data_IF_437868217450
#
_entry.id   IF_437868217450
#
_cell.length_a   1.000
_cell.length_b   1.000
_cell.length_c   1.000
_cell.angle_alpha   90.00
_cell.angle_beta   90.00
_cell.angle_gamma   90.00
#
_symmetry.space_group_name_H-M   'P 1'
#
loop_
_entity.id
_entity.type
_entity.pdbx_description
1 polymer ?
#
# COMPACT_ATOMS: atom_id res chain seq x y z
N UNK A 1 62.32 39.92 -33.59
CA UNK A 1 61.34 38.75 -33.34
C UNK A 1 60.64 37.77 -32.12
N UNK A 2 59.32 37.95 -32.07
CA UNK A 2 58.53 38.23 -31.07
C UNK A 2 57.42 36.91 -31.16
N UNK A 3 58.06 35.94 -30.20
CA UNK A 3 57.06 34.94 -29.56
C UNK A 3 56.03 34.88 -29.30
N UNK A 4 54.59 34.60 -29.78
CA UNK A 4 53.62 34.06 -29.46
C UNK A 4 52.84 32.75 -28.76
N UNK A 5 53.05 32.86 -27.62
CA UNK A 5 52.63 32.24 -26.84
C UNK A 5 51.18 31.88 -26.71
N UNK A 6 50.30 31.06 -27.02
CA UNK A 6 49.13 30.48 -27.08
C UNK A 6 47.86 30.12 -26.23
N UNK A 7 47.58 31.46 -25.79
CA UNK A 7 46.86 30.67 -24.12
C UNK A 7 45.19 30.21 -24.51
N UNK A 8 45.28 28.64 -24.42
CA UNK A 8 44.02 28.20 -24.85
C UNK A 8 43.72 27.47 -23.11
N UNK A 9 43.33 28.36 -21.97
CA UNK A 9 43.28 27.45 -21.09
C UNK A 9 41.53 27.72 -20.87
N UNK A 10 40.37 27.34 -21.27
CA UNK A 10 39.01 27.74 -21.57
C UNK A 10 38.32 26.41 -20.81
N UNK A 11 37.47 26.82 -19.49
CA UNK A 11 36.57 26.35 -19.16
C UNK A 11 36.32 25.13 -18.96
N UNK A 12 36.92 24.27 -18.20
CA UNK A 12 36.06 22.96 -17.46
C UNK A 12 36.17 23.14 -16.29
N UNK A 13 35.76 24.05 -15.68
CA UNK A 13 35.39 24.47 -14.27
C UNK A 13 33.43 24.76 -14.23
N UNK A 14 33.14 25.17 -15.71
CA UNK A 14 31.39 25.55 -15.30
C UNK A 14 30.74 24.17 -15.66
N UNK A 15 31.64 23.00 -16.23
CA UNK A 15 30.71 21.76 -16.46
C UNK A 15 30.67 21.07 -15.17
N UNK A 16 31.57 21.24 -14.45
CA UNK A 16 31.64 20.31 -13.27
C UNK A 16 30.88 20.89 -12.16
N UNK A 17 30.53 22.55 -11.89
CA UNK A 17 29.88 22.75 -10.92
C UNK A 17 28.11 22.63 -11.64
N UNK A 18 27.75 22.42 -12.74
CA UNK A 18 26.23 22.42 -13.03
C UNK A 18 26.50 20.91 -12.96
N UNK A 19 27.32 19.78 -13.21
CA UNK A 19 27.24 18.40 -13.01
C UNK A 19 26.61 18.20 -11.11
N UNK A 20 27.60 18.58 -10.28
CA UNK A 20 27.39 18.52 -9.17
C UNK A 20 26.18 19.31 -8.39
N UNK A 21 25.96 20.22 -9.00
CA UNK A 21 24.75 20.93 -8.92
C UNK A 21 23.20 20.15 -8.87
N UNK A 22 23.52 19.92 -10.43
CA UNK A 22 22.63 18.05 -10.49
C UNK A 22 22.64 17.36 -9.67
N UNK A 23 23.67 16.72 -9.03
CA UNK A 23 23.81 15.83 -8.07
C UNK A 23 23.36 15.74 -6.54
N UNK A 24 23.19 17.44 -6.44
CA UNK A 24 22.86 18.17 -5.37
C UNK A 24 21.22 17.76 -5.03
N UNK A 25 20.92 18.55 -6.05
CA UNK A 25 19.22 18.76 -6.64
C UNK A 25 18.35 17.31 -6.20
N UNK A 26 19.45 15.65 -6.40
CA UNK A 26 18.99 14.75 -6.31
C UNK A 26 19.32 13.97 -5.31
N UNK A 27 20.13 14.46 -4.43
CA UNK A 27 20.28 14.27 -3.14
C UNK A 27 19.55 14.81 -1.83
N UNK A 28 18.57 15.89 -2.22
CA UNK A 28 17.85 16.19 -1.24
C UNK A 28 16.62 15.62 -1.62
N UNK A 29 16.10 14.79 -2.35
CA UNK A 29 14.66 14.01 -2.25
C UNK A 29 14.32 13.61 -1.07
N UNK A 30 12.95 13.76 -1.00
CA UNK A 30 12.71 12.71 0.39
C UNK A 30 13.08 11.33 0.80
N UNK A 31 13.64 11.05 1.93
CA UNK A 31 14.20 9.99 1.43
C UNK A 31 13.31 9.24 2.73
N UNK A 32 12.98 8.02 2.30
CA UNK A 32 11.74 7.01 2.92
C UNK A 32 10.36 7.55 2.34
N UNK A 33 9.82 7.77 0.88
CA UNK A 33 8.79 7.76 0.15
C UNK A 33 8.54 7.29 -0.77
N UNK A 34 7.27 6.61 -0.91
CA UNK A 34 7.06 5.62 -2.23
C UNK A 34 5.77 6.40 -2.73
N UNK A 35 5.65 6.57 -3.74
CA UNK A 35 4.82 7.80 -5.22
C UNK A 35 4.75 6.92 -6.01
N UNK A 36 3.64 7.37 -6.12
CA UNK A 36 2.99 6.80 -7.36
C UNK A 36 2.66 8.06 -7.88
N UNK A 37 3.02 7.95 -9.49
CA UNK A 37 2.51 9.28 -10.30
C UNK A 37 1.75 8.86 -11.68
N UNK A 38 0.77 9.20 -11.85
CA UNK A 38 0.04 9.07 -12.64
C UNK A 38 -0.39 7.27 -12.95
N UNK A 39 -0.29 6.59 -12.39
CA UNK A 39 0.01 5.02 -12.74
C UNK A 39 -1.16 4.77 -13.34
N UNK A 40 -1.56 3.75 -14.64
CA UNK A 40 -2.34 3.58 -14.90
C UNK A 40 -1.92 2.13 -15.28
N UNK A 41 -3.03 1.02 -15.26
CA UNK A 41 -3.07 -0.65 -15.47
C UNK A 41 -4.15 -0.95 -16.32
N UNK A 42 -4.04 -1.91 -16.99
CA UNK A 42 -4.72 -1.94 -18.18
C UNK A 42 -4.98 -3.26 -18.23
N UNK A 43 -6.37 -4.03 -19.00
CA UNK A 43 -6.63 -5.63 -18.60
C UNK A 43 -7.53 -5.52 -19.96
N UNK A 44 -7.05 -5.25 -21.26
CA UNK A 44 -7.68 -5.27 -22.43
C UNK A 44 -7.94 -4.35 -22.47
N UNK A 45 -9.28 -3.97 -22.90
CA UNK A 45 -10.37 -2.64 -22.69
C UNK A 45 -11.11 -2.34 -21.80
N UNK A 46 -10.50 -2.84 -20.21
CA UNK A 46 -10.98 -2.71 -19.14
C UNK A 46 -9.22 -2.02 -18.44
N UNK A 47 -9.74 -0.83 -17.32
CA UNK A 47 -8.81 0.05 -16.41
C UNK A 47 -9.00 -1.17 -14.91
N UNK A 48 -7.92 -1.39 -14.75
CA UNK A 48 -7.47 -2.07 -13.11
C UNK A 48 -7.37 -0.71 -12.77
N UNK A 49 -6.07 0.16 -12.87
CA UNK A 49 -6.29 1.50 -12.12
C UNK A 49 -6.26 2.33 -13.32
N UNK A 50 -6.77 4.02 -12.84
CA UNK A 50 -6.57 5.06 -13.75
C UNK A 50 -6.08 6.17 -13.19
N UNK A 51 -4.91 6.27 -13.93
CA UNK A 51 -4.19 7.87 -13.56
C UNK A 51 -4.26 8.30 -12.35
N UNK A 52 -3.81 7.10 -10.97
CA UNK A 52 -3.47 7.33 -9.87
C UNK A 52 -2.49 8.03 -9.75
N UNK A 53 -2.52 9.14 -8.65
CA UNK A 53 -1.14 9.59 -7.77
C UNK A 53 -1.20 9.75 -6.46
N UNK A 54 -0.42 8.98 -5.55
CA UNK A 54 -0.14 8.95 -4.46
C UNK A 54 1.08 9.31 -3.43
N UNK A 55 1.23 9.57 -2.78
CA UNK A 55 2.36 9.53 -2.05
C UNK A 55 2.12 8.95 -0.23
N UNK A 56 3.11 8.33 -0.03
CA UNK A 56 2.81 7.31 0.96
C UNK A 56 4.13 7.90 1.94
N UNK A 57 3.95 8.06 3.26
CA UNK A 57 5.49 8.70 3.85
C UNK A 57 4.87 7.32 4.72
N UNK A 58 6.40 7.33 6.30
CA UNK A 58 6.74 6.61 7.31
C UNK A 58 5.65 6.92 8.03
N UNK A 59 5.56 6.29 8.96
CA UNK A 59 4.28 6.59 10.06
C UNK A 59 3.05 6.93 9.29
N UNK A 60 3.13 6.81 8.35
CA UNK A 60 1.39 6.72 7.93
C UNK A 60 0.82 5.25 8.53
N UNK A 61 -0.67 5.56 8.16
CA UNK A 61 -1.57 4.30 8.86
C UNK A 61 -2.93 4.61 7.88
N UNK A 62 -2.54 4.27 6.50
CA UNK A 62 -3.51 4.47 5.97
C UNK A 62 -4.67 3.33 5.65
N UNK A 63 -5.90 3.51 5.11
CA UNK A 63 -6.95 2.50 4.63
C UNK A 63 -7.51 3.02 3.08
N UNK A 64 -7.10 1.80 2.53
CA UNK A 64 -7.44 2.08 1.07
C UNK A 64 -8.94 1.34 1.61
N UNK A 65 -9.88 2.47 0.84
CA UNK A 65 -11.48 1.87 0.61
C UNK A 65 -11.92 1.76 -0.62
N UNK A 66 -12.63 0.53 -0.97
CA UNK A 66 -13.56 1.31 -2.68
C UNK A 66 -14.03 -0.57 -2.71
N UNK A 67 -15.12 -1.13 -3.59
CA UNK A 67 -16.02 -1.87 -3.62
C UNK A 67 -14.98 -2.89 -4.15
N UNK A 68 -15.60 -4.26 -4.50
CA UNK A 68 -14.86 -5.00 -4.73
C UNK A 68 -14.71 -4.62 -6.85
N UNK A 69 -13.45 -4.97 -6.84
CA UNK A 69 -13.02 -4.68 -8.91
C UNK A 69 -12.89 -3.64 -8.56
N UNK A 70 -12.96 -2.34 -7.57
CA UNK A 70 -12.84 -0.52 -7.74
C UNK A 70 -11.44 -0.40 -7.56
N UNK A 71 -10.15 -1.83 -7.90
CA UNK A 71 -9.11 -1.62 -8.17
C UNK A 71 -7.52 -1.58 -7.40
N UNK A 72 -8.12 -1.79 -5.85
CA UNK A 72 -7.47 -1.73 -4.57
C UNK A 72 -5.92 -2.82 -4.37
N UNK A 73 -6.23 -4.23 -5.43
CA UNK A 73 -5.23 -4.91 -4.96
C UNK A 73 -4.80 -4.82 -6.57
N UNK A 74 -5.20 -4.42 -7.74
CA UNK A 74 -4.05 -4.18 -8.25
C UNK A 74 -3.37 -2.75 -8.32
N UNK A 75 -3.54 -1.91 -7.54
CA UNK A 75 -2.96 -0.41 -7.18
C UNK A 75 -1.54 -1.33 -6.21
N UNK A 76 -2.20 -2.27 -5.40
CA UNK A 76 -1.04 -3.13 -4.67
C UNK A 76 -0.05 -3.59 -5.66
N UNK A 77 -0.75 -4.57 -6.54
CA UNK A 77 0.02 -5.58 -7.55
C UNK A 77 0.73 -4.46 -8.67
N UNK A 78 0.55 -3.27 -8.53
CA UNK A 78 1.52 -2.80 -9.52
C UNK A 78 2.97 -2.05 -8.84
N UNK A 79 2.63 -1.80 -7.68
CA UNK A 79 3.66 -1.18 -6.26
C UNK A 79 4.23 -2.26 -6.44
N UNK A 80 4.07 -3.37 -6.19
CA UNK A 80 4.87 -4.85 -5.97
C UNK A 80 5.49 -5.11 -7.62
N UNK A 81 4.84 -4.63 -8.95
CA UNK A 81 5.42 -4.83 -9.83
C UNK A 81 5.26 -6.29 -10.27
N UNK A 82 4.33 -6.61 -9.66
CA UNK A 82 3.49 -8.07 -10.32
C UNK A 82 2.50 -7.77 -12.09
N UNK A 83 1.93 -6.53 -12.13
CA UNK A 83 1.43 -6.14 -12.99
C UNK A 83 2.33 -5.20 -13.58
N UNK A 84 1.97 -4.80 -15.13
CA UNK A 84 3.21 -3.88 -15.86
C UNK A 84 1.99 -2.59 -15.62
N UNK A 85 2.86 -1.70 -15.43
CA UNK A 85 2.26 0.13 -16.04
C UNK A 85 2.07 0.56 -17.49
N UNK A 86 0.78 0.70 -17.67
CA UNK A 86 0.27 1.13 -19.34
C UNK A 86 0.97 2.73 -19.38
N UNK A 87 0.62 3.59 -18.07
CA UNK A 87 1.68 4.51 -17.97
C UNK A 87 1.58 4.82 -16.61
N UNK A 88 2.54 6.14 -16.57
CA UNK A 88 2.67 6.77 -15.23
C UNK A 88 4.26 6.09 -15.11
N UNK A 89 4.70 6.05 -13.68
CA UNK A 89 5.89 5.38 -12.68
C UNK A 89 5.18 5.44 -11.37
N UNK A 90 5.92 4.19 -10.75
CA UNK A 90 6.32 3.94 -9.22
C UNK A 90 7.20 4.20 -9.11
N UNK A 91 8.09 4.98 -7.83
CA UNK A 91 9.19 5.42 -7.44
C UNK A 91 9.23 5.21 -5.86
N UNK A 92 10.12 4.57 -5.38
CA UNK A 92 11.04 4.57 -4.13
C UNK A 92 12.09 5.63 -3.85
N UNK A 93 12.02 6.55 -3.25
CA UNK A 93 13.01 7.47 -2.64
C UNK A 93 13.38 8.31 -3.89
N UNK A 94 12.37 8.31 -5.03
CA UNK A 94 12.64 9.12 -6.30
C UNK A 94 13.37 8.47 -6.86
N UNK A 95 13.21 7.13 -6.81
CA UNK A 95 14.20 6.30 -7.95
C UNK A 95 12.85 5.33 -8.64
N UNK A 96 13.13 4.28 -9.18
CA UNK A 96 12.24 3.28 -9.92
C UNK A 96 12.41 2.16 -8.99
N UNK A 97 11.82 1.54 -8.61
CA UNK A 97 11.16 0.19 -7.60
C UNK A 97 12.55 -0.81 -8.48
N UNK A 98 13.48 -1.25 -8.14
CA UNK A 98 14.02 -2.17 -8.41
C UNK A 98 14.00 -3.28 -7.56
N UNK A 99 14.65 -4.90 -7.80
CA UNK A 99 14.05 -5.91 -6.91
C UNK A 99 14.79 -5.41 -5.28
N UNK A 100 16.14 -4.85 -5.57
CA UNK A 100 16.40 -4.24 -4.44
C UNK A 100 15.90 -3.84 -3.30
N UNK A 101 14.81 -3.00 -4.12
CA UNK A 101 13.63 -1.94 -3.27
C UNK A 101 12.70 -2.71 -2.52
N UNK A 102 12.34 -3.31 -3.40
CA UNK A 102 11.40 -4.45 -3.40
C UNK A 102 11.43 -5.01 -1.74
N UNK A 103 12.28 -5.41 -1.60
CA UNK A 103 13.06 -5.73 -0.06
C UNK A 103 12.20 -4.94 1.25
N UNK A 104 12.03 -3.21 0.80
CA UNK A 104 11.84 -2.82 1.42
C UNK A 104 10.12 -2.61 1.62
N UNK A 105 9.41 -3.56 0.61
CA UNK A 105 7.71 -3.63 0.79
C UNK A 105 7.32 -4.50 1.10
N UNK A 106 7.12 -5.32 2.03
CA UNK A 106 5.43 -6.36 2.83
C UNK A 106 4.38 -6.66 2.22
N UNK A 107 4.37 -7.56 1.61
CA UNK A 107 2.64 -7.99 1.06
C UNK A 107 2.34 -8.87 1.84
N UNK A 108 1.00 -8.86 2.23
CA UNK A 108 0.03 -10.03 2.61
C UNK A 108 -0.96 -9.78 1.87
N UNK A 109 -1.76 -10.97 1.51
CA UNK A 109 -2.81 -11.15 0.68
C UNK A 109 -4.02 -12.04 0.81
N UNK A 110 -4.83 -12.27 0.63
CA UNK A 110 -6.39 -13.61 0.69
C UNK A 110 -5.63 -14.53 -0.40
N UNK A 111 -4.99 -13.91 -1.25
CA UNK A 111 -4.53 -15.06 -2.47
C UNK A 111 -3.70 -16.53 -1.58
N UNK A 112 -3.22 -16.12 -0.45
CA UNK A 112 -2.58 -17.20 0.05
C UNK A 112 -1.20 -17.67 -1.09
N UNK A 113 0.23 -16.72 -1.05
CA UNK A 113 1.41 -16.58 -1.53
C UNK A 113 2.27 -17.07 -0.82
N UNK A 114 2.29 -17.57 0.33
CA UNK A 114 3.37 -18.77 1.12
C UNK A 114 3.60 -20.13 0.64
N UNK A 115 4.72 -20.72 0.77
CA UNK A 115 4.61 -22.09 -0.22
C UNK A 115 3.71 -23.01 0.88
N UNK A 116 3.28 -23.88 -0.03
CA UNK A 116 2.01 -24.88 0.67
C UNK A 116 1.94 -25.60 1.33
N UNK A 117 3.32 -25.98 1.08
CA UNK A 117 4.22 -27.74 1.88
C UNK A 117 5.14 -27.19 2.57
N UNK A 118 5.34 -25.70 3.49
CA UNK A 118 6.33 -24.89 4.27
C UNK A 118 5.29 -25.40 5.59
N UNK A 119 5.68 -25.33 6.69
CA UNK A 119 5.06 -25.08 7.79
C UNK A 119 5.40 -23.65 8.43
N UNK A 120 5.16 -22.89 9.35
CA UNK A 120 5.72 -21.68 9.77
C UNK A 120 7.08 -21.61 9.88
N UNK A 121 7.43 -22.92 10.67
CA UNK A 121 8.81 -22.91 10.94
C UNK A 121 9.50 -22.86 9.65
N UNK A 122 9.64 -23.78 8.88
CA UNK A 122 10.53 -23.37 7.27
C UNK A 122 10.01 -22.04 6.83
N UNK A 123 8.96 -21.54 6.83
CA UNK A 123 8.52 -19.73 6.12
C UNK A 123 9.63 -18.79 7.18
N UNK A 124 9.53 -19.50 8.35
CA UNK A 124 10.65 -18.60 9.45
C UNK A 124 11.94 -18.60 9.09
N UNK A 125 12.20 -19.86 8.80
CA UNK A 125 13.84 -20.36 8.41
C UNK A 125 14.42 -19.42 6.84
N UNK A 126 13.04 -19.27 5.69
CA UNK A 126 13.25 -19.32 4.39
C UNK A 126 13.47 -17.22 4.73
N UNK A 127 12.30 -16.81 5.45
CA UNK A 127 12.25 -15.50 5.76
C UNK A 127 13.59 -14.63 6.27
N UNK A 128 14.18 -14.78 7.50
CA UNK A 128 15.08 -15.00 8.39
C UNK A 128 16.02 -14.87 7.33
N UNK A 129 16.50 -15.98 5.92
CA UNK A 129 17.97 -16.23 5.23
C UNK A 129 17.63 -14.74 4.40
N UNK A 130 16.54 -14.84 3.70
CA UNK A 130 16.23 -13.76 2.40
C UNK A 130 15.98 -12.22 3.08
N UNK A 131 15.72 -12.18 4.17
CA UNK A 131 15.35 -10.49 4.67
C UNK A 131 16.02 -10.56 6.03
N UNK A 132 17.22 -9.85 5.69
CA UNK A 132 17.89 -9.56 7.24
C UNK A 132 17.44 -8.29 7.94
N UNK A 133 16.36 -7.96 8.03
CA UNK A 133 16.11 -6.87 8.58
C UNK A 133 14.61 -7.39 9.46
N UNK A 134 14.02 -9.17 9.33
CA UNK A 134 13.04 -9.82 9.76
C UNK A 134 13.10 -9.98 11.22
N UNK A 135 11.93 -9.72 11.93
CA UNK A 135 11.97 -8.89 13.34
C UNK A 135 11.45 -10.48 14.23
N UNK A 136 12.47 -11.05 13.91
CA UNK A 136 11.80 -12.20 14.93
C UNK A 136 11.25 -12.34 16.28
N UNK A 137 11.46 -11.52 16.84
CA UNK A 137 10.89 -11.53 18.18
C UNK A 137 9.30 -10.84 17.65
N UNK A 138 8.86 -9.76 17.03
CA UNK A 138 7.36 -9.72 16.60
C UNK A 138 6.74 -11.08 15.70
N UNK A 139 7.47 -11.55 15.12
CA UNK A 139 7.29 -12.93 14.25
C UNK A 139 6.64 -13.57 15.60
N UNK A 140 7.55 -13.78 16.58
CA UNK A 140 7.13 -14.75 17.67
C UNK A 140 5.79 -14.22 18.44
N UNK A 141 5.82 -13.34 18.67
CA UNK A 141 4.98 -12.65 19.16
C UNK A 141 3.04 -12.69 18.77
N UNK A 142 3.48 -12.77 17.55
CA UNK A 142 2.27 -12.09 16.73
C UNK A 142 1.68 -13.93 16.64
N UNK A 143 2.41 -14.74 16.13
CA UNK A 143 2.08 -16.67 16.19
C UNK A 143 1.76 -16.88 17.91
N UNK A 144 2.09 -16.39 18.80
CA UNK A 144 1.55 -16.91 20.44
C UNK A 144 -0.06 -15.79 20.55
N UNK A 145 -0.24 -14.92 19.95
CA UNK A 145 -0.93 -14.11 19.71
C UNK A 145 -1.97 -14.19 19.36
N UNK A 146 -2.46 -15.03 17.70
CA UNK A 146 -3.30 -15.79 17.26
C UNK A 146 -3.24 -17.05 17.58
N UNK A 147 -2.64 -18.04 18.24
CA UNK A 147 -2.52 -19.02 18.42
C UNK A 147 -1.73 -20.09 17.54
N UNK A 148 -1.53 -19.50 16.61
CA UNK A 148 -1.21 -20.49 14.98
C UNK A 148 0.11 -21.79 15.53
N UNK A 149 -0.76 -22.89 14.75
CA UNK A 149 0.53 -23.89 14.87
C UNK A 149 1.77 -23.74 14.05
N UNK A 150 3.00 -23.97 14.79
CA UNK A 150 4.35 -23.72 14.24
C UNK A 150 5.03 -24.94 12.79
N UNK A 151 3.93 -26.14 13.26
CA UNK A 151 4.63 -27.21 12.93
C UNK A 151 3.55 -27.77 11.41
N UNK A 152 2.30 -27.15 11.87
CA UNK A 152 1.21 -27.64 10.66
C UNK A 152 1.70 -26.80 9.09
N UNK A 153 1.12 -27.86 8.11
CA UNK A 153 1.33 -27.01 6.86
C UNK A 153 0.81 -26.37 6.03
N UNK A 154 1.24 -25.20 5.73
CA UNK A 154 0.39 -24.05 5.67
C UNK A 154 -1.14 -24.68 4.55
N UNK A 155 -0.88 -25.36 3.72
CA UNK A 155 -1.94 -25.92 2.86
C UNK A 155 -2.93 -26.23 4.06
N UNK A 156 -2.52 -26.96 4.93
CA UNK A 156 -3.74 -27.75 5.60
C UNK A 156 -4.18 -26.92 7.22
N UNK A 157 -3.41 -25.34 6.90
CA UNK A 157 -4.36 -24.41 7.68
C UNK A 157 -5.79 -24.05 7.04
N UNK A 158 -6.70 -23.72 8.12
CA UNK A 158 -7.94 -22.74 7.67
C UNK A 158 -7.68 -21.46 7.06
N UNK A 159 -9.01 -21.24 6.56
CA UNK A 159 -8.51 -20.17 5.26
C UNK A 159 -7.82 -18.73 6.65
N UNK A 160 -8.39 -18.95 7.35
CA UNK A 160 -8.62 -17.46 8.82
C UNK A 160 -6.68 -17.68 9.16
N UNK A 161 -6.56 -18.66 9.46
CA UNK A 161 -5.21 -19.21 10.05
C UNK A 161 -4.23 -18.82 8.81
N UNK A 162 -4.29 -19.13 7.65
CA UNK A 162 -3.54 -18.79 6.12
C UNK A 162 -3.36 -17.20 5.89
N UNK A 163 -4.29 -16.98 6.12
CA UNK A 163 -4.43 -15.29 6.29
C UNK A 163 -3.61 -14.62 7.26
N UNK A 164 -3.77 -14.74 8.50
CA UNK A 164 -2.91 -14.72 9.79
C UNK A 164 -1.48 -14.68 9.60
N UNK A 165 -1.35 -16.11 9.31
CA UNK A 165 0.25 -16.08 8.77
C UNK A 165 0.67 -15.27 7.78
N UNK A 166 0.06 -15.33 6.50
CA UNK A 166 0.34 -14.02 5.68
C UNK A 166 0.60 -12.86 6.08
N UNK A 167 -0.56 -12.77 6.97
CA UNK A 167 0.08 -11.14 7.84
C UNK A 167 1.27 -11.10 8.72
N UNK A 168 1.18 -12.16 9.51
CA UNK A 168 2.34 -11.97 10.44
C UNK A 168 3.77 -12.06 9.57
N UNK A 169 4.10 -12.57 8.80
CA UNK A 169 5.44 -12.33 7.88
C UNK A 169 5.41 -11.22 6.89
N UNK A 170 4.52 -10.53 6.50
CA UNK A 170 4.56 -9.47 6.05
C UNK A 170 4.68 -8.21 6.93
N UNK A 171 3.90 -8.41 8.52
CA UNK A 171 4.61 -7.52 9.70
C UNK A 171 5.83 -7.88 9.49
N UNK A 172 6.52 -8.80 10.15
CA UNK A 172 8.10 -8.71 10.69
C UNK A 172 8.96 -8.95 9.79
N UNK A 173 8.59 -8.93 8.37
CA UNK A 173 9.64 -8.79 7.35
C UNK A 173 10.71 -7.64 7.22
N UNK A 174 10.49 -7.00 8.28
CA UNK A 174 11.20 -5.16 8.19
C UNK A 174 11.46 -4.84 7.00
N UNK A 175 10.04 -4.51 6.72
CA UNK A 175 10.00 -3.35 5.63
C UNK A 175 9.73 -1.93 5.82
N UNK A 176 9.50 -0.96 5.14
CA UNK A 176 9.83 0.25 5.03
C UNK A 176 7.65 0.49 5.12
N UNK A 177 7.31 -0.48 4.31
CA UNK A 177 6.26 -0.17 3.64
C UNK A 177 5.00 -1.43 3.64
N UNK A 178 4.50 -1.37 4.18
CA UNK A 178 3.65 -2.76 4.77
C UNK A 178 2.14 -2.91 4.07
N UNK A 179 2.15 -3.61 3.15
CA UNK A 179 0.79 -3.42 2.17
C UNK A 179 -0.19 -5.18 2.40
N UNK A 180 -1.65 -4.71 3.03
CA UNK A 180 -2.23 -6.19 3.55
C UNK A 180 -3.25 -5.52 2.76
N UNK A 181 -4.01 -6.44 1.93
CA UNK A 181 -4.94 -6.53 1.32
C UNK A 181 -5.73 -7.88 1.74
N UNK A 182 -6.95 -7.04 1.93
CA UNK A 182 -8.17 -7.66 2.87
C UNK A 182 -7.91 -8.69 3.87
N UNK A 183 -6.52 -8.24 4.77
CA UNK A 183 -5.89 -9.08 5.82
C UNK A 183 -7.01 -9.91 6.51
N UNK A 184 -8.48 -9.64 6.79
CA UNK A 184 -9.31 -10.13 7.38
C UNK A 184 -10.55 -11.29 6.86
N UNK A 185 -9.75 -11.31 6.03
CA UNK A 185 -10.93 -12.20 4.87
C UNK A 185 -11.14 -13.39 5.54
N UNK A 186 -12.40 -13.90 5.99
CA UNK A 186 -12.66 -15.19 6.98
C UNK A 186 -12.36 -15.30 8.35
N UNK A 187 -11.79 -14.15 9.00
CA UNK A 187 -11.40 -14.15 10.46
C UNK A 187 -13.02 -13.78 10.94
N UNK A 188 -12.66 -14.36 12.45
CA UNK A 188 -13.88 -14.03 13.46
C UNK A 188 -13.68 -12.26 13.69
N UNK A 189 -14.87 -11.30 13.64
CA UNK A 189 -15.25 -9.94 14.29
C UNK A 189 -14.68 -9.86 15.69
N UNK A 190 -14.80 -10.51 16.48
CA UNK A 190 -14.42 -10.40 18.18
C UNK A 190 -12.54 -10.61 17.57
N UNK A 191 -12.05 -10.89 16.62
CA UNK A 191 -10.36 -11.32 16.77
C UNK A 191 -9.93 -10.20 16.18
N UNK A 192 -10.49 -9.32 15.25
CA UNK A 192 -10.29 -7.86 14.32
C UNK A 192 -9.77 -6.59 15.46
N UNK A 193 -10.67 -6.74 16.01
CA UNK A 193 -10.43 -5.18 17.14
C UNK A 193 -9.51 -5.10 17.82
N UNK A 194 -8.91 -6.27 18.64
CA UNK A 194 -8.04 -6.83 19.56
C UNK A 194 -6.75 -6.76 18.39
N UNK A 195 -6.61 -7.55 17.19
CA UNK A 195 -5.50 -7.07 16.43
C UNK A 195 -5.16 -6.08 16.03
N UNK A 196 -6.27 -4.97 15.58
CA UNK A 196 -5.80 -3.33 14.68
C UNK A 196 -5.16 -2.76 16.63
N UNK A 197 -5.51 -2.86 17.64
CA UNK A 197 -5.13 -2.14 18.78
C UNK A 197 -3.09 -3.07 18.91
N UNK A 198 -3.05 -4.36 18.78
CA UNK A 198 -2.17 -5.25 18.71
C UNK A 198 -1.33 -4.79 17.29
N UNK A 199 -1.77 -3.93 16.49
CA UNK A 199 -1.01 -3.62 15.36
C UNK A 199 -0.28 -2.30 15.31
N UNK A 200 -1.07 -1.73 16.39
CA UNK A 200 -1.18 -0.21 16.74
C UNK A 200 0.50 -0.04 17.82
N UNK A 201 0.67 -0.95 18.17
CA UNK A 201 1.77 -1.31 19.51
C UNK A 201 2.99 -1.62 18.51
N UNK A 202 2.53 -2.30 17.74
CA UNK A 202 3.80 -3.14 17.46
C UNK A 202 4.31 -2.56 16.19
N UNK A 203 3.88 -1.70 15.55
CA UNK A 203 4.19 -1.13 14.08
C UNK A 203 5.82 0.42 14.69
N UNK A 204 6.18 0.58 13.90
CA UNK A 204 7.95 1.51 14.09
C UNK A 204 7.21 2.86 13.94
N UNK A 205 7.89 3.85 14.41
CA UNK A 205 7.29 5.04 13.80
C UNK A 205 7.71 5.55 12.57
N UNK A 206 8.85 4.56 11.69
CA UNK A 206 9.37 4.24 10.26
C UNK A 206 8.59 3.87 9.32
N UNK A 207 7.96 2.73 9.95
CA UNK A 207 6.70 1.92 9.12
C UNK A 207 5.67 2.60 8.50
N UNK A 208 5.47 2.30 7.05
CA UNK A 208 3.93 3.05 6.50
C UNK A 208 3.31 1.78 6.71
N UNK A 209 2.14 1.79 7.20
CA UNK A 209 0.83 0.42 7.13
C UNK A 209 0.10 0.58 5.55
N UNK A 210 -0.46 0.35 5.15
CA UNK A 210 -1.29 0.64 3.81
C UNK A 210 -2.32 -0.62 4.17
N UNK A 211 -3.84 -0.73 4.70
CA UNK A 211 -4.57 -2.02 4.41
C UNK A 211 -5.92 -1.65 3.51
N UNK A 212 -6.04 -2.64 2.87
CA UNK A 212 -6.89 -2.70 1.77
C UNK A 212 -8.14 -3.34 2.77
N UNK A 213 -9.16 -2.94 2.59
CA UNK A 213 -10.48 -3.25 2.83
C UNK A 213 -11.98 -2.99 2.70
N UNK A 214 -12.35 -3.78 2.60
CA UNK A 214 -14.26 -2.98 2.68
C UNK A 214 -14.98 -2.47 3.69
N UNK A 215 -14.39 -3.02 5.16
CA UNK A 215 -14.83 -3.04 6.26
C UNK A 215 -14.48 -1.59 7.23
N UNK A 216 -15.10 -0.50 6.96
CA UNK A 216 -14.36 0.92 7.40
C UNK A 216 -14.87 0.69 8.72
N UNK A 217 -15.79 0.37 9.40
CA UNK A 217 -16.27 0.23 10.83
C UNK A 217 -15.13 -0.33 11.64
N UNK A 218 -14.55 -1.30 11.00
CA UNK A 218 -13.52 -1.54 12.47
C UNK A 218 -12.23 -1.19 12.19
N UNK A 219 -11.82 -0.49 11.20
CA UNK A 219 -10.17 0.38 11.26
C UNK A 219 -10.51 2.11 11.27
N UNK A 220 -11.72 2.54 11.30
CA UNK A 220 -11.94 3.90 11.33
C UNK A 220 -10.62 5.05 12.05
N UNK A 221 -10.91 4.29 13.80
CA UNK A 221 -10.47 4.47 14.53
C UNK A 221 -8.90 4.26 14.42
N UNK A 222 -8.64 3.22 14.20
CA UNK A 222 -7.04 2.96 13.60
C UNK A 222 -6.12 4.00 12.76
N UNK A 223 -6.97 4.26 11.29
CA UNK A 223 -6.14 4.84 10.21
C UNK A 223 -6.22 6.22 10.61
N UNK A 224 -4.97 7.00 10.28
CA UNK A 224 -4.50 8.58 10.21
C UNK A 224 -4.65 8.91 8.57
N UNK A 225 -5.23 8.45 7.61
CA UNK A 225 -5.47 8.59 6.56
C UNK A 225 -6.08 7.72 5.76
N UNK A 226 -7.06 7.79 5.01
CA UNK A 226 -8.06 7.00 3.88
C UNK A 226 -8.52 7.62 3.17
N UNK A 227 -8.20 7.01 1.79
CA UNK A 227 -7.79 7.01 0.27
C UNK A 227 -9.14 6.04 -0.33
N UNK A 228 -9.79 6.66 -0.84
CA UNK A 228 -11.32 6.17 -1.76
C UNK A 228 -10.88 5.67 -3.17
N UNK A 229 -11.00 4.47 -3.81
CA UNK A 229 -10.70 4.40 -5.16
C UNK A 229 -12.39 4.05 -5.33
N UNK A 230 -12.96 4.43 -6.43
CA UNK A 230 -14.25 3.78 -7.04
C UNK A 230 -13.70 4.02 -8.98
N UNK A 231 -14.74 2.40 -9.23
CA UNK A 231 -14.13 3.12 -10.95
C UNK A 231 -12.33 2.98 -11.44
N UNK A 232 -11.73 2.24 -10.61
CA UNK A 232 -10.11 2.53 -11.14
C UNK A 232 -9.58 3.80 -10.82
N UNK A 233 -10.25 5.10 -10.03
CA UNK A 233 -10.05 5.97 -9.99
C UNK A 233 -9.76 6.06 -8.06
N UNK A 234 -9.04 7.42 -7.76
CA UNK A 234 -8.93 8.25 -6.64
C UNK A 234 -10.23 9.12 -6.51
N UNK A 235 -10.98 8.98 -6.06
CA UNK A 235 -12.29 9.82 -5.40
C UNK A 235 -12.08 10.46 -4.45
N UNK A 236 -11.23 10.39 -3.28
CA UNK A 236 -10.89 10.51 -1.88
C UNK A 236 -10.04 10.49 -1.36
N UNK A 237 -9.00 11.56 -1.04
CA UNK A 237 -7.74 11.39 -0.08
C UNK A 237 -7.80 12.28 0.79
N UNK A 238 -8.27 11.68 2.12
CA UNK A 238 -8.05 12.66 3.52
C UNK A 238 -6.99 12.36 4.76
N UNK A 239 -6.64 13.23 5.39
CA UNK A 239 -6.56 12.78 6.85
C UNK A 239 -7.60 12.59 7.89
N UNK A 240 -7.34 12.01 8.74
CA UNK A 240 -8.19 12.30 9.97
C UNK A 240 -8.33 13.61 10.45
N UNK A 241 -6.77 14.28 10.43
CA UNK A 241 -6.90 15.88 10.70
C UNK A 241 -7.55 16.80 10.13
N UNK A 242 -7.72 16.30 8.64
CA UNK A 242 -8.27 17.27 7.62
C UNK A 242 -10.02 16.92 7.81
N UNK A 243 -10.37 15.93 8.07
CA UNK A 243 -11.90 15.88 8.32
C UNK A 243 -11.89 16.13 9.92
N UNK A 244 -11.58 16.14 10.97
CA UNK A 244 -11.68 16.87 11.72
C UNK A 244 -12.04 18.32 12.01
N UNK A 245 -10.88 19.07 11.36
CA UNK A 245 -10.75 20.37 10.86
C UNK A 245 -11.95 21.02 10.37
N UNK A 246 -12.45 19.79 9.53
CA UNK A 246 -13.98 20.16 8.85
C UNK A 246 -15.68 19.38 9.47
N UNK A 247 -15.17 19.39 10.49
CA UNK A 247 -16.03 18.69 11.54
C UNK A 247 -16.55 17.66 11.05
N UNK A 248 -16.35 16.97 10.67
CA UNK A 248 -16.47 15.46 9.56
C UNK A 248 -16.46 14.24 9.97
N UNK A 249 -17.50 13.18 10.21
CA UNK A 249 -17.08 11.75 10.37
C UNK A 249 -16.39 11.93 9.40
N UNK A 250 -15.66 10.39 9.34
CA UNK A 250 -14.96 9.46 8.02
C UNK A 250 -16.17 8.72 7.39
N UNK A 251 -17.36 8.21 8.01
CA UNK A 251 -18.61 7.46 7.68
C UNK A 251 -19.01 8.74 6.64
N UNK A 252 -19.45 9.63 7.53
CA UNK A 252 -20.50 10.70 6.67
C UNK A 252 -19.43 11.55 5.34
N UNK A 253 -18.25 11.55 5.32
CA UNK A 253 -17.16 11.97 4.37
C UNK A 253 -17.60 11.04 3.25
N UNK A 254 -17.27 9.93 3.72
CA UNK A 254 -17.17 8.62 2.72
C UNK A 254 -18.65 8.46 1.86
N UNK A 255 -19.62 8.97 2.76
CA UNK A 255 -21.39 8.67 2.00
C UNK A 255 -21.29 9.61 1.64
N UNK A 256 -21.21 11.07 1.20
CA UNK A 256 -20.70 11.88 0.59
C UNK A 256 -19.99 11.69 -0.91
N UNK A 257 -18.65 11.42 -0.91
CA UNK A 257 -18.01 11.43 -2.11
C UNK A 257 -18.84 10.10 -2.89
N UNK A 258 -19.38 8.83 -2.07
CA UNK A 258 -19.94 7.67 -3.49
C UNK A 258 -21.37 8.39 -3.56
N UNK A 259 -22.18 9.41 -2.91
CA UNK A 259 -23.28 9.63 -3.03
C UNK A 259 -23.56 10.52 -4.87
N UNK A 260 -22.35 11.52 -4.24
CA UNK A 260 -22.32 12.42 -5.51
C UNK A 260 -22.01 11.22 -7.30
N UNK A 261 -21.74 9.79 -7.20
CA UNK A 261 -22.46 9.16 -7.97
C UNK A 261 -23.50 8.04 -8.10
N UNK A 262 -24.08 8.16 -7.05
CA UNK A 262 -25.52 7.36 -6.61
C UNK A 262 -26.98 8.09 -7.39
N UNK A 263 -26.75 8.80 -7.97
CA UNK A 263 -28.07 9.50 -8.82
C UNK A 263 -28.21 8.53 -9.51
N UNK A 264 -28.24 7.23 -10.03
CA UNK A 264 -28.37 6.10 -10.67
C UNK A 264 -29.45 5.60 -9.51
N UNK A 265 -29.63 5.27 -8.56
CA UNK A 265 -30.92 4.77 -7.60
C UNK A 265 -31.70 5.69 -7.56
N UNK A 266 -31.22 6.70 -7.05
CA UNK A 266 -32.51 7.54 -7.15
C UNK A 266 -33.48 7.38 -8.65
N UNK A 267 -32.94 7.52 -9.50
CA UNK A 267 -33.24 7.17 -11.13
C UNK A 267 -34.27 6.18 -10.88
N UNK A 268 -33.56 4.37 -11.20
CA UNK A 268 -33.91 3.60 -11.09
C UNK A 268 -35.39 3.44 -10.42
N UNK A 269 -35.38 4.52 -9.00
CA UNK A 269 -36.85 3.85 -8.28
C UNK A 269 -37.60 4.87 -8.48
N UNK A 270 -37.31 5.60 -9.20
CA UNK A 270 -38.13 6.58 -10.24
C UNK A 270 -38.78 6.33 -11.42
N UNK A 271 -37.83 5.58 -11.57
CA UNK A 271 -38.39 4.92 -12.89
C UNK A 271 -38.96 3.67 -12.53
N UNK A 272 -38.68 2.61 -11.62
CA UNK A 272 -39.62 2.08 -11.07
C UNK A 272 -41.03 2.02 -10.73
N UNK A 273 -40.75 3.14 -10.03
CA UNK A 273 -42.41 3.77 -9.93
C UNK A 273 -43.35 4.13 -11.01
N UNK A 274 -43.08 4.56 -11.82
CA UNK A 274 -43.77 5.09 -12.79
C UNK A 274 -44.20 4.03 -13.28
N UNK A 275 -43.45 2.88 -13.36
CA UNK A 275 -43.97 1.83 -14.79
C UNK A 275 -45.17 0.55 -13.76
N UNK A 276 -45.10 1.38 -12.36
CA UNK A 276 -46.54 0.84 -11.96
C UNK A 276 -47.72 1.87 -11.99
N UNK A 277 -47.88 3.06 -11.65
CA UNK A 277 -48.89 3.75 -11.90
C UNK A 277 -49.20 3.80 -13.13
N UNK A 278 -48.79 3.16 -14.52
CA UNK A 278 -49.65 3.10 -15.91
C UNK A 278 -49.97 1.38 -15.54
#
# INVERSE_FOLDING_TARGET
MVNASDDRHGDHRGHLAHQQNKDNVIRGGNKNVLEINKARVSYGAKFGIQDISLRFKPGEIIGLFGENGAGKSTLMNAILGFVPLAYGNITLDGRDISRKALTRISFASSEHNLFPNFTANEHLNFFTTFFPRFNVERYYFLMNFFNLPENQKYRSMSTGQMNQLETIFALSQGADYILLDEPFAGNDIFNREDFYKVLLGILEPTECLIISTHLIEEIKHFVGRVVLIHKSKIVGDKTSEDLENEGMDLISWMREVYQRDEGRVGKVLREYRKDKEE
#
